data_IF_518527456630
#
_entry.id   IF_518527456630
#
_cell.length_a   1.000
_cell.length_b   1.000
_cell.length_c   1.000
_cell.angle_alpha   90.00
_cell.angle_beta   90.00
_cell.angle_gamma   90.00
#
_symmetry.space_group_name_H-M   'P 1'
#
loop_
_entity.id
_entity.type
_entity.pdbx_description
1 polymer ?
#
# COMPACT_ATOMS: atom_id res chain seq x y z
N UNK A 1 -17.32 4.65 -4.78
CA UNK A 1 -17.67 5.77 -4.07
C UNK A 1 -16.82 6.21 -3.10
N UNK A 2 -16.13 7.40 -2.91
CA UNK A 2 -15.64 7.92 -1.86
C UNK A 2 -16.43 9.13 -0.72
N UNK A 3 -17.29 8.98 -0.07
CA UNK A 3 -17.66 9.68 0.73
C UNK A 3 -18.81 9.90 -0.07
N UNK A 4 -19.94 8.90 -0.32
CA UNK A 4 -21.01 8.81 -1.13
C UNK A 4 -20.42 10.09 -2.73
N UNK A 5 -18.94 10.11 -2.90
CA UNK A 5 -19.49 10.65 -4.13
C UNK A 5 -18.60 10.02 -5.35
N UNK A 6 -19.08 9.65 -6.46
CA UNK A 6 -18.97 8.78 -7.32
C UNK A 6 -17.43 9.30 -7.90
N UNK A 7 -16.36 8.32 -7.89
CA UNK A 7 -15.08 8.35 -8.44
C UNK A 7 -15.04 8.00 -10.36
N UNK A 8 -16.27 7.38 -10.21
CA UNK A 8 -15.75 6.45 -11.69
C UNK A 8 -15.17 7.64 -12.88
N UNK A 9 -15.77 8.41 -13.12
CA UNK A 9 -15.71 9.32 -14.17
C UNK A 9 -14.69 10.22 -13.81
N UNK A 10 -13.99 10.55 -13.12
CA UNK A 10 -13.04 11.27 -12.02
C UNK A 10 -11.35 10.40 -12.61
N UNK A 11 -10.72 11.71 -13.55
CA UNK A 11 -9.42 11.19 -14.01
C UNK A 11 -8.48 10.81 -13.05
N UNK A 12 -7.59 10.11 -13.24
CA UNK A 12 -6.71 9.25 -12.10
C UNK A 12 -6.18 10.25 -10.94
N UNK A 13 -5.30 11.75 -11.01
CA UNK A 13 -5.02 12.80 -11.00
C UNK A 13 -5.88 13.65 -9.94
N UNK A 14 -7.19 13.29 -10.32
CA UNK A 14 -8.14 14.00 -9.17
C UNK A 14 -8.82 12.90 -8.59
N UNK A 15 -8.32 11.83 -8.73
CA UNK A 15 -8.94 10.88 -8.00
C UNK A 15 -8.08 10.23 -6.58
N UNK A 16 -6.81 11.16 -6.28
CA UNK A 16 -5.78 11.50 -5.30
C UNK A 16 -6.20 12.34 -4.49
N UNK A 17 -6.87 13.23 -5.36
CA UNK A 17 -7.32 14.51 -3.87
C UNK A 17 -8.79 14.53 -3.80
N UNK A 18 -9.42 13.56 -4.10
CA UNK A 18 -10.77 12.88 -3.16
C UNK A 18 -9.97 11.56 -2.25
N UNK A 19 -8.71 11.54 -2.10
CA UNK A 19 -8.66 10.59 -1.20
C UNK A 19 -8.13 9.31 -1.57
N UNK A 20 -8.06 8.51 -2.66
CA UNK A 20 -7.81 7.66 -3.07
C UNK A 20 -6.04 7.23 -3.55
N UNK A 21 -5.41 7.07 -2.72
CA UNK A 21 -3.79 6.51 -3.00
C UNK A 21 -3.71 5.44 -3.36
N UNK A 22 -2.71 4.99 -4.17
CA UNK A 22 -2.27 3.70 -4.68
C UNK A 22 -1.16 3.71 -5.01
N UNK A 23 -0.86 2.25 -5.04
CA UNK A 23 0.33 1.90 -4.67
C UNK A 23 0.57 0.50 -5.86
N UNK A 24 1.37 0.76 -6.90
CA UNK A 24 1.44 -0.11 -8.01
C UNK A 24 2.60 -1.07 -8.06
N UNK A 25 2.20 -2.12 -8.37
CA UNK A 25 3.18 -3.69 -8.42
C UNK A 25 4.49 -3.06 -8.61
N UNK A 26 4.79 -2.08 -10.01
CA UNK A 26 6.14 -1.98 -10.21
C UNK A 26 6.85 -0.74 -9.12
N UNK A 27 8.01 -0.64 -9.16
CA UNK A 27 9.25 0.66 -8.76
C UNK A 27 8.17 1.98 -9.82
N UNK A 28 8.11 2.86 -8.56
CA UNK A 28 7.40 4.20 -8.84
C UNK A 28 8.25 5.16 -8.04
N UNK A 29 9.48 5.52 -8.42
CA UNK A 29 9.90 6.44 -7.97
C UNK A 29 11.16 7.50 -8.79
N UNK A 30 10.84 8.38 -8.38
CA UNK A 30 12.04 9.26 -9.35
C UNK A 30 13.39 9.05 -8.81
N UNK A 31 14.55 9.12 -10.00
CA UNK A 31 15.56 9.16 -9.95
C UNK A 31 16.30 10.69 -9.43
N UNK A 32 15.94 10.48 -7.70
CA UNK A 32 16.50 11.62 -6.79
C UNK A 32 16.23 11.16 -5.43
N UNK A 33 17.30 12.07 -4.54
CA UNK A 33 17.35 11.59 -3.11
C UNK A 33 16.01 11.02 -2.66
N UNK A 34 15.56 10.45 -1.42
CA UNK A 34 14.55 9.69 -0.35
C UNK A 34 14.20 10.85 -0.47
N UNK A 35 14.47 11.95 0.39
CA UNK A 35 13.89 13.14 0.62
C UNK A 35 13.22 13.40 -0.53
N UNK A 36 13.92 14.09 -1.46
CA UNK A 36 13.65 14.91 -2.84
C UNK A 36 11.98 13.81 -3.75
N UNK A 37 12.30 12.63 -3.45
CA UNK A 37 11.24 11.56 -3.49
C UNK A 37 9.99 11.99 -2.93
N UNK A 38 10.43 12.59 -1.41
CA UNK A 38 8.85 12.99 -0.83
C UNK A 38 8.64 14.50 -0.73
N UNK A 39 9.49 15.29 -0.78
CA UNK A 39 9.30 16.48 -0.89
C UNK A 39 8.48 16.89 -2.01
N UNK A 40 8.84 16.36 -3.42
CA UNK A 40 8.31 16.76 -4.57
C UNK A 40 6.96 16.68 -4.75
N UNK A 41 6.52 15.50 -4.05
CA UNK A 41 4.77 14.98 -4.09
C UNK A 41 4.36 16.36 -2.94
N UNK A 42 5.05 16.54 -1.98
CA UNK A 42 4.40 17.10 -0.70
C UNK A 42 4.11 18.86 -1.90
N UNK A 43 5.63 18.85 -2.48
CA UNK A 43 5.58 20.80 -3.40
C UNK A 43 4.07 20.68 -4.45
N UNK A 44 3.40 19.49 -5.12
CA UNK A 44 2.46 19.38 -5.73
C UNK A 44 0.90 19.25 -4.81
N UNK A 45 1.27 19.01 -3.86
CA UNK A 45 0.02 18.56 -2.84
C UNK A 45 -0.05 19.37 -1.71
N UNK A 46 0.79 20.23 -1.28
CA UNK A 46 0.57 21.34 -0.05
C UNK A 46 0.79 22.82 -0.37
N UNK A 47 0.38 23.65 0.48
CA UNK A 47 0.67 24.77 0.58
C UNK A 47 1.81 25.21 1.29
N UNK A 48 2.72 26.16 0.93
CA UNK A 48 3.38 26.73 2.37
C UNK A 48 4.47 25.86 2.39
N UNK A 49 6.16 26.31 2.41
CA UNK A 49 7.52 25.74 1.89
C UNK A 49 7.97 24.91 3.71
N UNK A 50 6.96 25.41 4.64
CA UNK A 50 7.38 25.04 5.86
C UNK A 50 6.62 23.99 6.00
N UNK A 51 4.86 23.83 5.49
CA UNK A 51 4.28 22.49 5.72
C UNK A 51 4.56 21.54 5.11
N UNK A 52 5.37 21.62 3.71
CA UNK A 52 5.85 20.71 2.55
C UNK A 52 7.64 20.22 3.58
N UNK A 53 7.88 20.85 3.74
CA UNK A 53 9.50 20.17 4.85
C UNK A 53 8.84 19.74 5.60
N UNK A 54 7.63 20.17 6.80
CA UNK A 54 7.29 19.11 8.23
C UNK A 54 6.88 17.98 7.93
N UNK A 55 6.16 17.92 6.82
CA UNK A 55 5.32 16.52 6.62
C UNK A 55 6.40 15.47 5.94
N UNK A 56 6.97 15.83 5.22
CA UNK A 56 8.80 15.12 4.59
C UNK A 56 9.17 14.98 5.71
N UNK A 57 9.49 15.59 6.75
CA UNK A 57 10.57 15.17 7.73
C UNK A 57 9.42 13.98 8.83
N UNK A 58 8.23 14.96 8.81
CA UNK A 58 7.41 13.19 9.65
C UNK A 58 7.56 12.10 8.95
N UNK A 59 7.07 11.75 7.66
CA UNK A 59 7.35 10.93 6.75
C UNK A 59 8.68 10.22 6.45
N UNK A 60 9.73 10.57 6.78
CA UNK A 60 10.97 9.51 6.71
C UNK A 60 11.01 9.52 7.97
N UNK A 61 10.51 10.31 8.92
CA UNK A 61 10.68 9.57 10.82
C UNK A 61 9.46 8.02 10.38
N UNK A 62 8.18 8.14 9.83
CA UNK A 62 7.32 7.17 10.08
C UNK A 62 7.64 6.12 9.48
N UNK A 63 8.22 5.97 8.32
CA UNK A 63 9.00 5.05 7.07
C UNK A 63 10.01 4.69 7.76
N UNK A 64 10.80 5.15 8.65
CA UNK A 64 12.07 4.78 8.92
C UNK A 64 13.14 5.11 7.86
N UNK A 65 13.00 5.90 7.32
CA UNK A 65 14.14 6.39 5.75
C UNK A 65 14.66 7.67 6.13
N UNK A 66 14.91 7.70 7.51
CA UNK A 66 15.88 9.55 7.87
C UNK A 66 17.11 9.06 7.74
N UNK A 67 18.04 7.79 7.55
CA UNK A 67 19.26 7.52 7.54
C UNK A 67 19.51 7.44 5.87
N UNK A 68 18.51 7.53 5.25
CA UNK A 68 18.62 6.88 3.81
C UNK A 68 18.34 8.65 2.87
N UNK A 69 18.12 9.68 3.34
CA UNK A 69 17.48 10.95 3.59
C UNK A 69 18.48 11.18 1.82
N UNK A 70 19.40 11.03 1.79
CA UNK A 70 20.44 11.98 1.07
C UNK A 70 20.93 10.71 -0.43
N UNK A 71 20.35 9.40 0.25
CA UNK A 71 20.54 8.50 -1.05
C UNK A 71 19.65 8.45 -2.28
N UNK A 72 20.11 8.34 -3.36
CA UNK A 72 19.11 8.39 -4.61
C UNK A 72 18.14 6.74 -4.03
N UNK A 73 17.14 7.04 -5.20
CA UNK A 73 16.12 5.87 -4.94
C UNK A 73 16.61 4.50 -5.60
N UNK A 74 17.86 5.01 -6.76
CA UNK A 74 17.94 3.89 -7.58
C UNK A 74 19.02 3.15 -7.11
N UNK A 75 19.31 2.95 -5.62
CA UNK A 75 20.22 2.16 -4.61
C UNK A 75 19.57 1.74 -3.85
N UNK A 76 18.18 1.96 -3.44
CA UNK A 76 17.41 1.35 -2.27
C UNK A 76 17.17 -0.01 -2.40
N UNK A 77 17.13 -0.65 -1.68
CA UNK A 77 16.60 -2.75 -1.50
C UNK A 77 14.97 -2.23 -1.71
N UNK A 78 14.28 -3.40 -1.93
CA UNK A 78 13.40 -3.64 -2.91
C UNK A 78 12.29 -3.40 -1.30
N UNK A 79 12.23 -3.73 -0.02
CA UNK A 79 11.58 -3.27 1.24
C UNK A 79 11.84 -1.62 1.61
N UNK A 80 12.74 -0.67 0.94
CA UNK A 80 13.34 -0.05 1.01
C UNK A 80 12.31 1.31 0.33
N UNK A 81 12.50 1.15 -0.74
CA UNK A 81 11.95 1.36 -1.90
C UNK A 81 10.19 0.95 -2.02
N UNK A 82 9.90 0.05 -1.23
CA UNK A 82 8.33 -0.09 -1.08
C UNK A 82 7.74 0.99 0.32
N UNK A 83 8.76 1.11 1.35
CA UNK A 83 8.31 2.07 2.02
C UNK A 83 8.44 3.80 1.86
N UNK A 84 9.32 4.06 0.95
CA UNK A 84 9.12 4.92 -0.10
C UNK A 84 8.20 5.48 -0.61
N UNK A 85 7.29 4.22 -1.32
CA UNK A 85 6.51 4.37 -2.05
C UNK A 85 5.17 4.62 -1.17
N UNK A 86 5.26 4.10 -0.18
CA UNK A 86 4.16 4.27 0.93
C UNK A 86 4.47 5.32 1.50
N UNK A 87 5.11 6.17 1.71
CA UNK A 87 5.39 7.62 2.23
C UNK A 87 4.54 8.14 1.48
N UNK A 88 5.04 8.18 0.20
CA UNK A 88 4.67 9.35 -0.92
C UNK A 88 3.46 9.08 -1.07
N UNK A 89 2.45 8.35 -0.54
CA UNK A 89 0.92 8.41 -1.06
C UNK A 89 0.39 9.10 0.36
N UNK A 90 1.13 8.33 1.40
CA UNK A 90 0.60 9.33 2.64
C UNK A 90 0.62 10.90 2.80
N UNK A 91 1.50 11.49 2.06
CA UNK A 91 1.03 13.12 1.68
C UNK A 91 -0.22 13.42 1.90
N UNK A 92 -1.00 12.55 0.88
CA UNK A 92 -2.15 13.61 0.81
C UNK A 92 -3.50 12.96 1.79
N UNK A 93 -2.83 12.24 2.72
CA UNK A 93 -3.94 11.87 3.68
C UNK A 93 -5.07 11.12 3.45
N UNK A 94 -4.57 10.08 2.01
CA UNK A 94 -5.80 9.51 1.68
C UNK A 94 -6.89 8.86 2.72
N UNK A 95 -8.08 8.58 2.23
CA UNK A 95 -8.83 7.80 2.69
C UNK A 95 -9.08 6.28 2.93
N UNK A 96 -8.63 5.55 1.18
CA UNK A 96 -8.42 4.38 0.74
C UNK A 96 -7.17 4.62 0.35
N UNK A 97 -6.02 3.21 0.32
CA UNK A 97 -5.29 2.87 -0.69
C UNK A 97 -5.42 1.43 -1.11
N UNK A 98 -5.19 1.60 -2.21
CA UNK A 98 -4.94 0.62 -3.34
C UNK A 98 -3.39 -0.10 -3.13
N UNK A 99 -3.18 -1.29 -2.55
CA UNK A 99 -2.04 -1.50 -2.53
C UNK A 99 -1.84 -2.84 -3.54
N UNK A 100 -1.29 -2.86 -4.78
CA UNK A 100 -1.40 -3.64 -5.97
C UNK A 100 0.38 -4.76 -5.54
N UNK A 101 -0.17 -6.25 -5.01
CA UNK A 101 1.08 -7.17 -4.57
C UNK A 101 2.06 -6.35 -3.56
N UNK A 102 2.21 -5.61 -2.69
CA UNK A 102 3.09 -4.77 -1.52
C UNK A 102 4.33 -5.55 -1.30
N UNK A 103 3.78 -6.86 -1.17
CA UNK A 103 4.63 -7.88 -0.87
C UNK A 103 5.48 -8.71 -1.55
N UNK A 104 5.06 -8.71 -2.58
CA UNK A 104 6.00 -9.41 -4.24
C UNK A 104 7.42 -9.07 -4.24
N UNK A 105 8.47 -10.12 -4.08
CA UNK A 105 9.60 -10.50 -4.32
C UNK A 105 10.39 -10.00 -3.19
N UNK A 106 9.69 -9.90 -2.31
CA UNK A 106 10.45 -9.42 -0.45
C UNK A 106 10.84 -10.44 -0.18
N UNK A 107 12.40 -10.63 0.69
CA UNK A 107 12.21 -11.46 1.55
C UNK A 107 11.28 -11.47 3.18
N UNK A 108 11.19 -12.76 3.74
CA UNK A 108 10.20 -13.27 5.03
C UNK A 108 9.98 -12.07 5.83
N UNK A 109 11.56 -11.34 6.57
CA UNK A 109 11.44 -10.22 7.22
C UNK A 109 11.09 -9.15 6.92
N UNK A 110 11.75 -8.97 5.52
CA UNK A 110 10.79 -7.25 4.61
C UNK A 110 9.36 -7.56 4.80
N UNK A 111 8.59 -9.06 4.53
CA UNK A 111 7.63 -8.75 4.10
C UNK A 111 6.53 -8.56 5.63
N UNK A 112 7.36 -8.70 6.84
CA UNK A 112 6.38 -8.91 8.06
C UNK A 112 6.69 -7.15 8.21
N UNK A 113 7.98 -6.52 7.73
CA UNK A 113 8.31 -5.21 8.55
C UNK A 113 7.26 -4.25 7.42
N UNK A 114 6.74 -4.60 5.97
CA UNK A 114 5.96 -4.08 5.15
C UNK A 114 4.43 -3.92 5.82
N UNK A 115 4.40 -5.64 6.43
CA UNK A 115 3.11 -5.39 6.99
C UNK A 115 2.57 -4.95 8.24
N UNK A 116 3.44 -4.20 9.11
CA UNK A 116 3.41 -3.29 10.23
C UNK A 116 3.06 -2.14 9.81
N UNK A 117 3.82 -1.56 8.52
CA UNK A 117 3.28 0.13 7.82
C UNK A 117 1.47 -0.27 7.76
N UNK A 118 1.37 -1.40 6.63
CA UNK A 118 0.34 -1.35 6.10
C UNK A 118 -1.01 -1.02 7.71
N UNK A 119 -0.64 -2.34 8.65
CA UNK A 119 -1.36 -1.86 9.61
C UNK A 119 -1.45 -0.72 10.05
N UNK A 120 -0.11 -0.04 10.21
CA UNK A 120 -0.26 1.15 11.32
C UNK A 120 -1.10 2.67 10.04
N UNK A 121 -0.66 1.99 8.78
CA UNK A 121 -1.86 3.35 7.91
C UNK A 121 -3.39 2.85 8.31
N UNK A 122 -3.73 1.52 8.27
CA UNK A 122 -5.13 1.39 8.52
C UNK A 122 -5.32 1.44 9.92
N UNK A 123 -4.23 1.40 11.08
CA UNK A 123 -5.41 1.59 12.18
C UNK A 123 -4.66 3.64 12.41
N UNK A 124 -4.54 4.29 11.68
CA UNK A 124 -4.46 5.89 11.74
C UNK A 124 -6.14 5.86 10.80
N UNK A 125 -7.13 4.97 10.16
CA UNK A 125 -8.21 5.09 10.36
C UNK A 125 -7.76 5.35 8.30
N UNK A 126 -6.97 4.58 7.96
CA UNK A 126 -7.07 4.62 6.38
C UNK A 126 -8.02 3.69 6.11
N UNK A 127 -8.73 3.40 4.91
CA UNK A 127 -8.81 1.68 4.76
C UNK A 127 -8.06 1.61 3.60
N UNK A 128 -8.04 0.33 3.27
CA UNK A 128 -6.83 -0.42 2.68
C UNK A 128 -7.54 -1.31 2.20
N UNK A 129 -7.14 -1.64 0.79
CA UNK A 129 -7.73 -2.74 -0.34
C UNK A 129 -6.34 -3.17 -0.85
N UNK A 130 -5.80 -4.41 -0.71
CA UNK A 130 -4.82 -5.08 -0.86
C UNK A 130 -4.49 -6.19 -1.39
N UNK A 131 -3.98 -6.36 -2.74
CA UNK A 131 -3.78 -7.29 -3.47
C UNK A 131 -2.47 -8.44 -3.25
N UNK A 132 -2.46 -9.60 -3.25
CA UNK A 132 -1.44 -9.96 -3.44
C UNK A 132 -1.40 -11.83 -3.38
N UNK A 133 -0.58 -12.39 -4.34
CA UNK A 133 -1.13 -13.87 -4.48
C UNK A 133 -0.61 -14.89 -3.66
N UNK A 134 -0.06 -14.24 -1.94
CA UNK A 134 0.28 -15.40 -1.07
C UNK A 134 -0.47 -14.84 -0.13
N UNK A 135 -1.37 -15.95 -0.13
CA UNK A 135 -2.38 -15.54 0.71
C UNK A 135 -2.02 -15.72 2.34
N UNK A 136 -1.59 -16.79 2.98
CA UNK A 136 -0.64 -16.88 3.75
C UNK A 136 -0.46 -15.07 4.86
N UNK A 137 0.48 -14.30 3.31
CA UNK A 137 1.10 -12.58 3.78
C UNK A 137 -0.46 -11.76 4.36
N UNK A 138 -1.38 -11.89 3.38
CA UNK A 138 -2.45 -11.39 3.43
C UNK A 138 -3.22 -11.75 4.49
N UNK A 139 -3.50 -13.05 5.15
CA UNK A 139 -4.74 -13.21 6.28
C UNK A 139 -3.87 -12.71 7.62
N UNK A 140 -2.52 -12.14 7.55
CA UNK A 140 -2.45 -11.58 9.02
C UNK A 140 -2.71 -10.00 9.07
N UNK A 141 -3.05 -9.49 8.27
CA UNK A 141 -3.08 -7.97 7.85
C UNK A 141 -4.44 -8.01 7.24
N UNK A 142 -5.62 -9.02 6.62
CA UNK A 142 -6.74 -8.15 6.37
C UNK A 142 -8.17 -8.73 7.61
N UNK A 143 -9.16 -7.46 7.73
CA UNK A 143 -10.60 -8.23 8.46
C UNK A 143 -10.89 -9.15 7.54
N UNK A 144 -11.19 -8.53 6.16
CA UNK A 144 -12.01 -9.86 4.87
C UNK A 144 -11.25 -9.76 3.83
N UNK A 145 -11.54 -10.90 3.21
CA UNK A 145 -11.15 -11.49 2.30
C UNK A 145 -11.71 -11.83 1.00
N UNK A 146 -11.54 -11.61 -0.37
CA UNK A 146 -12.46 -12.13 -1.37
C UNK A 146 -11.65 -12.72 -2.12
N UNK A 147 -11.86 -14.32 -2.61
CA UNK A 147 -11.10 -15.15 -3.41
C UNK A 147 -12.08 -14.71 -5.18
N UNK A 148 -10.95 -14.50 -6.16
CA UNK A 148 -11.64 -14.33 -7.20
C UNK A 148 -10.83 -15.62 -8.39
N UNK A 149 -12.02 -15.41 -9.06
CA UNK A 149 -11.50 -16.82 -10.01
C UNK A 149 -12.20 -16.87 -11.51
N UNK A 150 -12.02 -17.02 -12.74
CA UNK A 150 -13.49 -17.20 -13.79
C UNK A 150 -14.33 -15.64 -13.75
N UNK A 151 -13.10 -14.79 -13.32
CA UNK A 151 -14.27 -13.27 -13.81
C UNK A 151 -15.35 -12.95 -12.93
N UNK A 152 -15.30 -13.44 -11.27
CA UNK A 152 -16.50 -13.58 -10.74
C UNK A 152 -15.52 -13.61 -9.22
N UNK A 153 -16.49 -13.05 -8.11
CA UNK A 153 -15.86 -13.53 -6.71
C UNK A 153 -16.56 -14.70 -6.46
N UNK A 154 -15.51 -16.10 -6.27
CA UNK A 154 -16.11 -16.95 -5.65
C UNK A 154 -16.61 -17.45 -4.53
N UNK A 155 -15.64 -16.84 -3.52
CA UNK A 155 -15.96 -16.45 -1.74
C UNK A 155 -15.58 -14.93 -1.17
N UNK A 156 -15.78 -15.16 -0.37
CA UNK A 156 -15.44 -14.19 0.94
C UNK A 156 -15.87 -14.42 2.34
N UNK A 157 -15.13 -13.71 3.05
CA UNK A 157 -14.55 -14.30 3.80
C UNK A 157 -13.84 -13.56 4.92
N UNK A 158 -13.52 -14.02 6.74
CA UNK A 158 -12.56 -13.66 7.22
C UNK A 158 -11.50 -14.95 6.85
N UNK A 159 -9.99 -14.39 7.19
CA UNK A 159 -8.77 -15.67 7.13
C UNK A 159 -9.26 -17.06 7.45
N UNK A 160 -10.40 -17.37 9.07
CA UNK A 160 -10.47 -18.20 8.97
C UNK A 160 -11.66 -19.03 8.06
N UNK A 161 -12.54 -18.18 8.10
CA UNK A 161 -14.12 -18.91 7.52
C UNK A 161 -13.05 -19.57 6.02
N UNK A 162 -12.16 -18.72 5.13
CA UNK A 162 -11.35 -18.80 3.94
C UNK A 162 -10.85 -20.37 4.09
N UNK A 163 -10.18 -20.19 5.26
CA UNK A 163 -9.56 -21.70 5.63
C UNK A 163 -10.31 -22.97 5.45
N UNK A 164 -11.78 -22.59 6.03
CA UNK A 164 -12.53 -23.97 6.33
C UNK A 164 -13.64 -23.93 4.79
N UNK A 165 -13.62 -22.86 3.72
CA UNK A 165 -14.25 -22.98 2.40
C UNK A 165 -13.83 -24.47 1.74
N UNK A 166 -14.51 -24.80 1.40
CA UNK A 166 -14.21 -25.93 0.14
C UNK A 166 -14.31 -25.32 -0.88
N UNK A 167 -14.96 -24.31 -1.51
CA UNK A 167 -14.56 -23.43 -2.26
C UNK A 167 -13.46 -22.62 -2.48
N UNK A 168 -12.72 -22.21 -1.52
CA UNK A 168 -11.75 -21.74 -1.62
C UNK A 168 -10.08 -22.76 -1.50
N UNK A 169 -10.28 -23.70 -1.00
CA UNK A 169 -9.25 -24.71 -1.02
C UNK A 169 -9.39 -25.46 -2.66
N UNK A 170 -10.66 -25.28 -3.23
CA UNK A 170 -10.41 -26.23 -4.59
C UNK A 170 -9.78 -25.44 -5.38
N UNK A 171 -9.87 -23.78 -5.25
CA UNK A 171 -9.47 -23.06 -6.49
C UNK A 171 -8.25 -22.38 -6.42
N UNK A 172 -8.48 -21.69 -5.02
CA UNK A 172 -6.87 -21.24 -4.76
C UNK A 172 -5.89 -22.02 -3.86
N UNK A 173 -6.15 -22.67 -2.68
CA UNK A 173 -5.15 -22.86 -2.09
C UNK A 173 -5.00 -24.63 -2.34
N UNK A 174 -5.48 -25.12 -3.20
CA UNK A 174 -5.08 -26.75 -3.54
C UNK A 174 -4.57 -27.33 -2.09
N UNK A 175 -3.75 -28.51 -2.76
CA UNK A 175 -3.39 -29.38 -1.45
C UNK A 175 -2.68 -28.94 -0.34
N UNK A 176 -1.90 -28.05 -0.76
CA UNK A 176 -1.34 -27.25 0.61
C UNK A 176 -1.66 -26.64 2.06
N UNK A 177 -2.98 -26.78 1.73
CA UNK A 177 -3.51 -26.24 3.27
C UNK A 177 -4.66 -27.13 3.79
N UNK A 178 -4.67 -28.45 3.12
CA UNK A 178 -5.30 -29.60 3.62
C UNK A 178 -4.07 -30.72 4.69
#
# INVERSE_FOLDING_TARGET
FIDNKSIEKIPIHLRAKEGLGYLPQQRSVFNMSVYDNILGIAQISIKGIEAQKSVTEKLLDEFNLQHLRSLKASVLSGGEIRRLMMARIMINNPKIVLLDEPLAALDPLVIQDIQKYILKIQSSGTAILVTDHNVKNLFDITDRSYVLGEHNVITEGTSNELLKSSKAIKHYFGSQFS
#
